data_IF_223652507892
#
_entry.id   IF_223652507892
#
_cell.length_a   1.000
_cell.length_b   1.000
_cell.length_c   1.000
_cell.angle_alpha   90.00
_cell.angle_beta   90.00
_cell.angle_gamma   90.00
#
_symmetry.space_group_name_H-M   'P 1'
#
loop_
_entity.id
_entity.type
_entity.pdbx_description
1 polymer ?
#
# COMPACT_ATOMS: atom_id res chain seq x y z
N UNK A 1 32.47 15.28 -39.18
CA UNK A 1 32.60 14.62 -37.54
C UNK A 1 32.11 15.53 -36.89
N UNK A 2 30.68 14.75 -36.44
CA UNK A 2 29.55 15.40 -35.35
C UNK A 2 29.36 14.26 -34.36
N UNK A 3 30.06 14.04 -33.22
CA UNK A 3 29.11 13.00 -32.36
C UNK A 3 28.64 13.58 -31.35
N UNK A 4 27.25 13.32 -31.83
CA UNK A 4 26.10 13.42 -31.08
C UNK A 4 26.02 12.75 -29.57
N UNK A 5 26.65 13.09 -28.88
CA UNK A 5 26.51 12.36 -27.82
C UNK A 5 25.60 12.94 -27.16
N UNK A 6 24.18 12.29 -27.26
CA UNK A 6 23.05 12.11 -26.64
C UNK A 6 23.15 11.40 -25.46
N UNK A 7 23.49 12.01 -24.16
CA UNK A 7 23.14 12.06 -23.21
C UNK A 7 21.82 11.71 -22.96
N UNK A 8 21.17 10.74 -22.43
CA UNK A 8 20.14 10.34 -22.31
C UNK A 8 20.04 11.04 -20.76
N UNK A 9 19.38 11.41 -20.20
CA UNK A 9 18.84 11.95 -18.84
C UNK A 9 18.82 10.03 -18.53
N UNK A 10 19.45 9.18 -18.18
CA UNK A 10 19.92 8.42 -16.88
C UNK A 10 18.23 8.88 -16.10
N UNK A 11 17.01 8.64 -16.41
CA UNK A 11 15.80 8.92 -15.39
C UNK A 11 16.48 9.54 -13.92
N UNK A 12 16.03 11.16 -13.89
CA UNK A 12 16.41 11.65 -12.77
C UNK A 12 16.37 10.27 -11.45
N UNK A 13 16.97 9.87 -10.44
CA UNK A 13 16.81 9.24 -9.69
C UNK A 13 16.02 10.15 -8.48
N UNK A 14 14.79 9.84 -8.25
CA UNK A 14 13.92 10.11 -7.93
C UNK A 14 14.52 10.38 -6.32
N UNK A 15 14.27 12.13 -6.01
CA UNK A 15 15.49 12.20 -4.64
C UNK A 15 15.09 11.84 -3.64
N UNK A 16 15.68 11.50 -2.72
CA UNK A 16 15.84 10.76 -1.00
C UNK A 16 14.29 11.29 -0.70
N UNK A 17 13.93 12.26 -0.31
CA UNK A 17 12.44 12.89 0.08
C UNK A 17 11.21 12.26 -1.20
N UNK A 18 11.49 12.11 -2.01
CA UNK A 18 10.17 10.83 -2.74
C UNK A 18 10.61 9.53 -2.51
N UNK A 19 11.80 9.06 -2.43
CA UNK A 19 11.84 7.56 -2.29
C UNK A 19 11.29 7.30 -0.33
N UNK A 20 11.67 7.80 0.45
CA UNK A 20 11.31 7.98 1.46
C UNK A 20 9.48 8.19 2.05
N UNK A 21 9.10 9.15 1.43
CA UNK A 21 7.25 9.16 1.22
C UNK A 21 6.50 8.13 0.38
N UNK A 22 7.06 6.92 -0.61
CA UNK A 22 6.69 6.22 -1.31
C UNK A 22 7.12 4.70 -0.17
N UNK A 23 8.02 5.09 0.12
CA UNK A 23 7.94 3.67 1.26
C UNK A 23 7.09 4.00 2.30
N UNK A 24 6.95 5.41 3.04
CA UNK A 24 5.83 5.08 3.96
C UNK A 24 4.45 4.94 3.47
N UNK A 25 4.23 5.20 2.57
CA UNK A 25 2.79 4.99 1.86
C UNK A 25 2.83 3.67 1.50
N UNK A 26 3.96 2.92 1.23
CA UNK A 26 4.09 1.07 0.89
C UNK A 26 3.66 0.94 2.70
N UNK A 27 4.52 0.82 3.40
CA UNK A 27 4.67 0.57 4.72
C UNK A 27 2.80 0.30 5.52
N UNK A 28 2.22 1.90 4.69
CA UNK A 28 0.53 2.19 5.61
C UNK A 28 0.12 1.31 4.58
N UNK A 29 -0.05 1.15 3.27
CA UNK A 29 -0.58 0.20 2.55
C UNK A 29 -0.25 -1.45 3.32
N UNK A 30 0.33 -1.84 3.54
CA UNK A 30 1.15 -3.52 4.00
C UNK A 30 0.16 -3.24 5.40
N UNK A 31 0.45 -2.18 6.36
CA UNK A 31 0.00 -2.40 7.35
C UNK A 31 -1.69 -2.23 7.41
N UNK A 32 -2.30 -1.63 6.50
CA UNK A 32 -3.62 -1.77 6.18
C UNK A 32 -4.30 -3.58 5.25
N UNK A 33 -3.12 -3.75 4.66
CA UNK A 33 -3.43 -4.93 4.30
C UNK A 33 -3.21 -6.32 5.14
N UNK A 34 -2.26 -6.31 6.19
CA UNK A 34 -2.32 -7.32 7.55
C UNK A 34 -3.37 -7.21 8.31
N UNK A 35 -3.95 -6.02 7.97
CA UNK A 35 -5.33 -5.31 9.39
C UNK A 35 -6.51 -6.77 8.97
N UNK A 36 -6.42 -6.07 7.43
CA UNK A 36 -7.54 -6.76 6.18
C UNK A 36 -7.38 -7.92 6.50
N UNK A 37 -6.63 -8.83 6.44
CA UNK A 37 -6.47 -10.22 6.73
C UNK A 37 -6.63 -10.36 7.39
N UNK A 38 -6.13 -10.09 8.94
CA UNK A 38 -6.60 -10.81 10.39
C UNK A 38 -7.89 -10.49 10.93
N UNK A 39 -8.74 -9.57 10.29
CA UNK A 39 -10.36 -9.54 10.13
C UNK A 39 -10.90 -10.40 9.86
N UNK A 40 -10.40 -10.70 8.13
CA UNK A 40 -11.47 -11.65 7.40
C UNK A 40 -11.05 -13.16 8.15
N UNK A 41 -9.74 -13.23 8.68
CA UNK A 41 -9.31 -14.90 8.98
C UNK A 41 -10.35 -14.60 10.69
N UNK A 42 -10.58 -13.62 10.87
CA UNK A 42 -11.28 -13.66 12.19
C UNK A 42 -13.16 -14.53 12.08
N UNK A 43 -13.18 -15.51 12.95
CA UNK A 43 -14.58 -16.01 12.73
C UNK A 43 -15.58 -15.38 12.70
N UNK A 44 -16.75 -15.72 12.15
CA UNK A 44 -18.03 -14.85 12.78
C UNK A 44 -18.61 -14.98 14.11
N UNK A 45 -17.79 -15.56 14.66
CA UNK A 45 -18.48 -15.60 16.34
C UNK A 45 -17.54 -13.86 16.77
N UNK A 46 -16.58 -14.21 16.33
CA UNK A 46 -15.55 -13.09 17.11
C UNK A 46 -15.66 -11.61 16.14
N UNK A 47 -16.21 -11.67 15.20
CA UNK A 47 -16.68 -10.21 14.68
C UNK A 47 -17.74 -9.68 14.76
N UNK A 48 -18.41 -10.82 15.55
CA UNK A 48 -20.25 -11.01 16.39
C UNK A 48 -20.05 -10.08 17.25
N UNK A 49 -18.94 -11.19 17.86
CA UNK A 49 -18.26 -10.16 19.36
C UNK A 49 -17.85 -8.61 19.46
N UNK A 50 -17.33 -8.30 18.05
CA UNK A 50 -17.16 -6.62 17.84
C UNK A 50 -18.17 -6.01 17.02
N UNK A 51 -19.07 -6.56 17.09
CA UNK A 51 -20.17 -5.49 16.40
C UNK A 51 -20.12 -5.82 14.95
N UNK A 52 -19.58 -6.56 14.48
CA UNK A 52 -18.69 -6.51 12.70
C UNK A 52 -19.23 -7.89 11.88
N UNK A 53 -19.94 -7.11 10.95
CA UNK A 53 -19.77 -8.45 9.76
C UNK A 53 -19.00 -8.62 8.83
N UNK A 54 -19.21 -9.77 8.34
CA UNK A 54 -17.90 -9.66 7.23
C UNK A 54 -18.33 -8.99 6.23
N UNK A 55 -19.61 -7.84 5.86
CA UNK A 55 -19.75 -6.91 4.92
C UNK A 55 -19.56 -5.90 5.30
N UNK A 56 -19.40 -5.60 6.44
CA UNK A 56 -18.65 -4.42 7.34
C UNK A 56 -17.27 -4.23 7.37
N UNK A 57 -16.81 -5.70 7.12
CA UNK A 57 -15.25 -5.40 7.34
C UNK A 57 -15.18 -5.76 5.84
N UNK A 58 -15.97 -5.90 4.85
CA UNK A 58 -15.61 -6.03 2.88
C UNK A 58 -15.40 -4.23 3.08
N UNK A 59 -16.48 -3.61 3.21
CA UNK A 59 -17.00 -2.56 3.04
C UNK A 59 -15.99 -1.34 3.45
N UNK A 60 -15.13 -1.61 4.95
CA UNK A 60 -13.74 -1.06 5.54
C UNK A 60 -13.07 -0.86 4.65
N UNK A 61 -12.39 -2.46 4.12
CA UNK A 61 -11.53 -1.95 2.69
C UNK A 61 -11.87 -2.06 1.29
N UNK A 62 -13.02 -1.78 0.75
CA UNK A 62 -12.76 -1.29 -0.27
C UNK A 62 -12.80 -0.13 -0.53
N UNK A 63 -12.20 0.59 -1.23
CA UNK A 63 -11.63 1.88 -1.95
C UNK A 63 -11.93 2.15 -3.38
#
# INVERSE_FOLDING_TARGET
MQSLTQTRPFLAAPGRPFVLRLLDRIAAADAAYRQKVALRGMGAERLADMGLTEADVEAAFRR
#
